data_IF_737243256253
#
_entry.id   IF_737243256253
#
_cell.length_a   1.000
_cell.length_b   1.000
_cell.length_c   1.000
_cell.angle_alpha   90.00
_cell.angle_beta   90.00
_cell.angle_gamma   90.00
#
_symmetry.space_group_name_H-M   'P 1'
#
loop_
_entity.id
_entity.type
_entity.pdbx_description
1 polymer ?
#
# COMPACT_ATOMS: atom_id res chain seq x y z
N UNK A 1 15.53 10.09 7.44
CA UNK A 1 14.33 9.56 6.72
C UNK A 1 13.52 10.31 6.36
N UNK A 2 13.19 10.03 5.31
CA UNK A 2 12.07 10.65 4.27
C UNK A 2 10.83 9.97 4.59
N UNK A 3 9.61 10.33 4.47
CA UNK A 3 8.48 9.96 5.24
C UNK A 3 8.00 9.24 3.72
N UNK A 4 7.20 8.10 4.13
CA UNK A 4 7.15 6.70 3.37
C UNK A 4 5.51 8.03 2.56
N UNK A 5 5.76 7.53 1.37
CA UNK A 5 4.48 8.40 0.37
C UNK A 5 3.83 7.40 -0.30
N UNK A 6 2.64 7.51 0.09
CA UNK A 6 1.35 7.08 0.26
C UNK A 6 0.06 7.21 -1.10
N UNK A 7 0.14 6.60 -2.15
CA UNK A 7 -1.10 6.77 -2.98
C UNK A 7 -2.32 5.79 -3.01
N UNK A 8 -3.24 6.16 -3.46
CA UNK A 8 -4.39 4.94 -3.68
C UNK A 8 -4.64 5.09 -5.15
N UNK A 9 -5.64 3.71 -5.90
CA UNK A 9 -5.64 3.84 -6.82
C UNK A 9 -7.46 3.10 -7.15
N UNK A 10 -8.06 3.92 -7.56
CA UNK A 10 -9.54 3.97 -7.74
C UNK A 10 -9.48 3.88 -9.38
N UNK A 11 -10.12 2.71 -9.88
CA UNK A 11 -10.67 2.21 -11.08
C UNK A 11 -9.45 2.32 -12.34
N UNK A 12 -9.32 3.01 -12.70
CA UNK A 12 -7.69 3.00 -13.29
C UNK A 12 -6.72 4.21 -13.12
N UNK A 13 -7.38 5.37 -11.84
CA UNK A 13 -6.02 6.46 -11.93
C UNK A 13 -5.37 5.93 -10.41
N UNK A 14 -4.80 6.88 -10.21
CA UNK A 14 -3.90 6.89 -9.08
C UNK A 14 -3.74 7.94 -8.51
N UNK A 15 -3.72 8.28 -7.44
CA UNK A 15 -3.71 9.94 -6.64
C UNK A 15 -3.09 9.48 -5.13
N UNK A 16 -1.50 9.99 -5.21
CA UNK A 16 -0.90 10.41 -4.35
C UNK A 16 -1.49 11.41 -3.00
N UNK A 17 -1.39 10.56 -1.85
CA UNK A 17 -2.22 11.18 -0.99
C UNK A 17 -1.30 12.18 0.11
N UNK A 18 0.46 11.37 0.11
CA UNK A 18 1.07 12.53 0.61
C UNK A 18 1.32 13.68 -0.24
N UNK A 19 1.21 14.65 0.34
CA UNK A 19 1.77 16.09 -0.76
C UNK A 19 3.36 15.72 -1.13
N UNK A 20 3.25 15.93 -3.02
CA UNK A 20 4.33 15.70 -3.29
C UNK A 20 4.71 16.58 -3.62
N UNK A 21 6.21 17.11 -2.95
CA UNK A 21 7.30 18.13 -3.18
C UNK A 21 7.91 18.50 -4.21
N UNK A 22 7.68 17.91 -5.28
CA UNK A 22 7.93 17.80 -7.13
C UNK A 22 7.14 16.97 -7.92
N UNK A 23 6.93 17.67 -9.00
CA UNK A 23 6.26 16.44 -10.04
C UNK A 23 7.86 15.66 -10.35
N UNK A 24 7.79 14.61 -9.24
CA UNK A 24 9.44 13.79 -10.04
C UNK A 24 8.85 12.92 -10.85
N UNK A 25 9.04 12.04 -11.71
CA UNK A 25 8.55 10.72 -12.23
C UNK A 25 8.50 9.91 -11.35
N UNK A 26 7.64 9.37 -11.13
CA UNK A 26 7.70 7.88 -10.39
C UNK A 26 7.26 6.35 -10.87
N UNK A 27 8.22 6.17 -10.69
CA UNK A 27 8.41 4.29 -11.22
C UNK A 27 7.38 3.36 -10.54
N UNK A 28 6.16 3.02 -11.08
CA UNK A 28 5.10 2.19 -10.30
C UNK A 28 5.48 0.35 -10.47
N UNK A 29 5.51 -0.17 -9.57
CA UNK A 29 6.08 -1.31 -9.80
C UNK A 29 4.82 -2.65 -9.28
N UNK A 30 4.54 -3.44 -9.55
CA UNK A 30 3.80 -4.67 -9.13
C UNK A 30 4.54 -5.55 -9.02
N UNK A 31 4.59 -6.25 -7.90
CA UNK A 31 5.62 -7.70 -7.22
C UNK A 31 4.67 -8.63 -6.46
N UNK A 32 5.25 -9.70 -6.72
CA UNK A 32 4.53 -10.58 -5.52
C UNK A 32 5.27 -10.77 -4.44
N UNK A 33 6.33 -9.93 -4.05
CA UNK A 33 6.82 -9.57 -2.47
C UNK A 33 7.81 -8.22 -2.90
N UNK A 34 7.83 -8.32 -1.06
CA UNK A 34 8.78 -7.30 -0.55
C UNK A 34 10.49 -7.43 -1.16
N UNK A 35 11.22 -8.13 -1.45
CA UNK A 35 12.31 -8.68 -1.76
C UNK A 35 12.30 -8.22 -3.57
N UNK A 36 11.10 -8.58 -3.78
CA UNK A 36 11.17 -7.75 -5.63
C UNK A 36 10.97 -6.27 -5.57
N UNK A 37 10.07 -6.07 -4.60
CA UNK A 37 10.27 -4.10 -4.66
C UNK A 37 11.35 -3.89 -4.12
N UNK A 38 12.24 -4.26 -3.12
CA UNK A 38 12.98 -3.72 -2.50
C UNK A 38 14.70 -3.97 -3.84
N UNK A 39 14.49 -5.18 -5.04
CA UNK A 39 15.23 -5.20 -5.81
C UNK A 39 15.16 -3.64 -7.11
N UNK A 40 14.05 -3.57 -7.17
CA UNK A 40 13.36 -2.98 -8.38
C UNK A 40 13.86 -1.23 -7.62
N UNK A 41 13.42 -1.08 -5.98
CA UNK A 41 14.21 0.43 -5.39
C UNK A 41 15.78 0.46 -5.87
N UNK A 42 16.48 -0.38 -5.60
CA UNK A 42 17.73 -0.39 -5.28
C UNK A 42 17.79 -0.27 -6.86
N UNK A 43 17.45 -0.88 -7.97
CA UNK A 43 17.87 -0.25 -9.68
C UNK A 43 17.40 0.72 -10.29
N UNK A 44 16.60 1.33 -9.63
CA UNK A 44 15.90 3.02 -10.06
C UNK A 44 16.27 4.13 -9.70
N UNK A 45 16.82 4.68 -10.77
CA UNK A 45 16.99 6.01 -10.31
C UNK A 45 15.74 7.32 -10.35
N UNK A 46 14.35 6.67 -10.47
CA UNK A 46 13.27 7.82 -9.83
C UNK A 46 12.89 6.88 -9.02
N UNK A 47 11.89 7.75 -7.91
CA UNK A 47 10.88 7.05 -6.50
C UNK A 47 10.10 5.56 -7.28
N UNK A 48 10.18 4.85 -6.57
CA UNK A 48 9.62 3.91 -6.99
C UNK A 48 8.21 3.50 -5.69
N UNK A 49 7.27 3.44 -6.30
CA UNK A 49 6.14 2.93 -5.91
C UNK A 49 5.46 1.47 -5.95
N UNK A 50 5.38 0.89 -4.99
CA UNK A 50 4.81 -0.22 -4.94
C UNK A 50 3.91 -0.75 -4.73
N UNK A 51 2.18 -1.40 -5.76
CA UNK A 51 1.69 -1.66 -5.70
C UNK A 51 0.87 -2.52 -4.56
N UNK A 52 0.15 -2.53 -3.36
CA UNK A 52 0.05 -3.55 -2.64
C UNK A 52 -1.97 -3.25 -2.76
N UNK A 53 -1.87 -4.48 -2.81
CA UNK A 53 -3.67 -5.19 -2.67
C UNK A 53 -4.02 -5.09 -1.46
N UNK A 54 -4.52 -4.40 -0.59
CA UNK A 54 -5.26 -4.38 0.78
C UNK A 54 -6.98 -4.53 0.53
N UNK A 55 -7.08 -5.17 1.61
CA UNK A 55 -7.88 -5.77 2.12
C UNK A 55 -8.53 -5.90 3.44
N UNK A 56 -9.44 -4.52 3.95
CA UNK A 56 -9.73 -4.38 5.54
C UNK A 56 -10.80 -4.99 5.89
N UNK A 57 -10.36 -5.23 7.29
CA UNK A 57 -12.05 -5.58 8.43
C UNK A 57 -11.86 -5.36 9.30
N UNK A 58 -12.64 -5.54 10.74
CA UNK A 58 -12.48 -5.24 11.90
C UNK A 58 -11.21 -6.11 12.37
N UNK A 59 -11.17 -7.77 12.21
CA UNK A 59 -10.66 -8.49 12.45
C UNK A 59 -9.16 -9.17 11.19
N UNK A 60 -8.35 -9.27 11.38
CA UNK A 60 -7.48 -10.04 10.35
C UNK A 60 -7.46 -11.53 9.79
N UNK A 61 -8.73 -12.23 11.07
CA UNK A 61 -9.16 -13.40 10.76
C UNK A 61 -10.01 -12.89 9.75
N UNK A 62 -11.17 -12.07 9.77
CA UNK A 62 -12.52 -11.77 9.00
C UNK A 62 -11.60 -11.28 7.21
N UNK A 63 -10.87 -10.17 7.62
CA UNK A 63 -10.26 -9.94 6.13
C UNK A 63 -9.58 -11.32 5.38
N UNK A 64 -8.85 -12.13 5.96
CA UNK A 64 -8.62 -13.20 5.41
C UNK A 64 -9.23 -14.02 4.71
N UNK A 65 -10.64 -14.10 5.55
CA UNK A 65 -11.68 -15.20 5.27
C UNK A 65 -12.49 -14.36 3.70
N UNK A 66 -12.57 -12.94 4.62
CA UNK A 66 -13.39 -12.09 3.21
C UNK A 66 -12.61 -12.25 2.24
N UNK A 67 -11.46 -11.60 1.92
CA UNK A 67 -10.12 -11.70 0.80
C UNK A 67 -10.20 -13.20 0.22
N UNK A 68 -10.17 -14.31 0.83
CA UNK A 68 -10.14 -15.32 0.16
C UNK A 68 -11.63 -15.87 -0.39
N UNK A 69 -12.65 -15.43 -0.18
CA UNK A 69 -14.03 -15.73 -0.49
C UNK A 69 -14.15 -15.03 -1.65
N UNK A 70 -13.51 -13.83 -1.84
CA UNK A 70 -13.53 -12.85 -3.26
C UNK A 70 -12.64 -13.58 -4.44
N UNK A 71 -11.43 -13.99 -3.58
CA UNK A 71 -10.58 -14.33 -4.49
C UNK A 71 -10.31 -15.92 -4.41
N UNK A 72 -10.85 -16.94 -5.58
CA UNK A 72 -11.36 -18.14 -5.34
C UNK A 72 -9.96 -19.21 -5.79
N UNK A 73 -9.20 -19.54 -4.59
CA UNK A 73 -7.80 -20.08 -4.93
C UNK A 73 -6.96 -19.81 -4.86
N UNK A 74 -7.09 -18.49 -4.02
CA UNK A 74 -6.33 -17.34 -3.05
C UNK A 74 -5.78 -18.47 -2.06
N UNK A 75 -5.20 -18.09 -1.02
CA UNK A 75 -4.42 -18.73 0.62
C UNK A 75 -3.63 -17.93 0.97
N UNK A 76 -2.77 -18.05 2.30
CA UNK A 76 -1.41 -17.15 2.96
C UNK A 76 -1.01 -17.80 2.01
N UNK A 77 0.56 -17.03 1.79
CA UNK A 77 1.30 -17.78 1.29
C UNK A 77 1.20 -17.65 -0.40
N UNK A 78 0.38 -17.70 -0.82
CA UNK A 78 -0.11 -18.00 -2.35
C UNK A 78 0.86 -16.56 -3.06
N UNK A 79 2.09 -17.54 -4.18
CA UNK A 79 2.30 -17.20 -5.11
C UNK A 79 1.19 -16.11 -6.15
N UNK A 80 0.99 -14.85 -5.75
CA UNK A 80 0.01 -13.76 -6.30
C UNK A 80 1.55 -12.89 -7.26
N UNK A 81 1.01 -12.28 -8.36
CA UNK A 81 2.11 -11.14 -9.14
C UNK A 81 1.65 -9.81 -8.20
N UNK A 82 1.43 -9.81 -7.21
CA UNK A 82 1.30 -8.34 -6.21
C UNK A 82 1.40 -9.13 -4.80
N UNK A 83 1.97 -7.46 -4.58
CA UNK A 83 1.57 -7.76 -2.94
C UNK A 83 0.21 -7.99 -2.16
N UNK A 84 -0.17 -8.77 -1.53
CA UNK A 84 -1.35 -8.69 -0.33
C UNK A 84 -1.50 -8.90 0.97
N UNK A 85 -2.17 -7.85 1.32
CA UNK A 85 -2.42 -7.78 2.87
C UNK A 85 -4.05 -7.26 3.26
N UNK A 86 -4.46 -8.50 3.73
CA UNK A 86 -5.83 -8.83 4.14
C UNK A 86 -5.49 -8.46 5.76
N UNK A 87 -5.99 -7.54 6.30
CA UNK A 87 -6.17 -7.43 8.04
C UNK A 87 -6.90 -6.43 8.29
N UNK A 88 -6.07 -5.79 9.42
CA UNK A 88 -7.11 -4.21 9.86
C UNK A 88 -5.97 -3.18 9.18
N UNK A 89 -6.93 -2.06 9.40
CA UNK A 89 -5.82 -0.50 9.33
C UNK A 89 -4.26 -0.50 10.30
N UNK A 90 -4.47 -1.55 11.73
CA UNK A 90 -3.76 -1.34 12.62
C UNK A 90 -2.35 -2.52 11.93
N UNK A 91 -2.92 -3.58 11.42
CA UNK A 91 -1.71 -4.27 10.56
C UNK A 91 -1.09 -3.88 9.04
N UNK A 92 -1.97 -2.79 8.47
CA UNK A 92 -1.35 -2.17 7.21
C UNK A 92 -0.30 -0.99 8.00
N UNK A 93 -1.32 -0.44 8.69
CA UNK A 93 0.20 0.62 9.52
C UNK A 93 1.23 -0.11 9.99
N UNK A 94 1.27 -1.05 10.39
CA UNK A 94 2.78 -1.72 10.88
C UNK A 94 3.65 -2.22 9.12
N UNK A 95 2.92 -2.88 8.19
CA UNK A 95 3.51 -3.14 6.89
C UNK A 95 4.14 -1.89 6.49
N UNK A 96 3.48 -1.36 6.39
CA UNK A 96 3.83 0.66 5.48
C UNK A 96 5.13 0.85 6.53
N UNK A 97 5.05 0.97 7.94
CA UNK A 97 6.21 1.22 8.68
C UNK A 97 7.51 0.16 8.62
N UNK A 98 7.23 -0.53 8.00
CA UNK A 98 8.27 -1.51 7.56
C UNK A 98 8.41 -1.44 6.38
N UNK A 99 8.13 -1.42 5.28
CA UNK A 99 8.30 -0.31 3.93
C UNK A 99 9.20 0.50 4.27
N UNK A 100 8.98 1.62 5.28
CA UNK A 100 9.49 2.95 5.02
C UNK A 100 10.70 2.54 5.99
N UNK A 101 10.79 1.99 6.64
CA UNK A 101 12.14 1.80 7.89
C UNK A 101 13.07 0.98 7.12
N UNK A 102 12.82 -0.05 6.25
CA UNK A 102 13.45 -0.89 5.83
C UNK A 102 13.88 -0.64 4.30
N UNK A 103 13.54 0.63 3.75
CA UNK A 103 13.72 1.06 2.22
C UNK A 103 13.27 0.51 1.37
N UNK A 104 12.14 -0.69 1.71
CA UNK A 104 11.73 -1.29 0.30
C UNK A 104 11.33 -0.82 -0.66
N UNK A 105 10.68 0.67 -0.86
CA UNK A 105 10.41 1.46 -1.76
C UNK A 105 9.96 3.08 -1.24
N UNK A 106 10.28 3.97 -2.39
CA UNK A 106 9.99 5.13 -2.00
C UNK A 106 8.31 5.50 -1.66
N UNK A 107 7.76 4.92 -1.98
CA UNK A 107 5.98 5.06 -1.75
C UNK A 107 5.36 3.69 -1.89
N UNK A 108 3.93 3.44 -2.05
CA UNK A 108 2.73 2.68 -1.95
C UNK A 108 1.85 3.31 -2.74
N UNK A 109 1.42 2.55 -3.48
CA UNK A 109 -0.22 2.31 -3.80
C UNK A 109 -0.82 1.27 -3.76
N UNK A 110 -2.12 1.64 -2.72
CA UNK A 110 -2.60 1.07 -2.03
C UNK A 110 -3.91 0.60 -3.09
N UNK A 111 -4.48 -0.53 -3.08
CA UNK A 111 -5.45 -0.80 -4.17
C UNK A 111 -6.43 -1.60 -3.58
N UNK A 112 -7.50 -1.02 -3.44
CA UNK A 112 -8.81 -1.79 -2.55
C UNK A 112 -10.03 -2.04 -3.34
N UNK A 113 -11.44 -2.71 -2.69
CA UNK A 113 -12.33 -2.27 -3.49
C UNK A 113 -12.81 -1.49 -2.98
N UNK A 114 -12.88 -1.07 -1.82
CA UNK A 114 -13.74 0.45 -1.67
C UNK A 114 -12.10 1.23 -1.22
N UNK A 115 -12.37 1.90 -2.20
CA UNK A 115 -11.44 3.12 -2.02
C UNK A 115 -11.36 4.58 -1.09
N UNK A 116 -13.19 4.51 -1.06
CA UNK A 116 -13.51 5.87 -0.09
C UNK A 116 -13.39 5.33 1.57
N UNK A 117 -13.57 3.62 1.47
CA UNK A 117 -13.18 3.35 3.27
C UNK A 117 -11.84 3.25 3.70
N UNK A 118 -10.98 2.67 2.12
CA UNK A 118 -9.80 2.64 2.58
C UNK A 118 -9.48 3.84 2.69
N UNK A 119 -9.45 5.02 2.38
CA UNK A 119 -8.99 6.39 2.45
C UNK A 119 -9.40 7.41 3.88
N UNK A 120 -10.46 6.57 4.04
CA UNK A 120 -11.04 7.33 5.66
C UNK A 120 -10.09 6.30 6.65
N UNK A 121 -9.91 4.93 6.38
CA UNK A 121 -9.00 4.27 7.26
C UNK A 121 -7.63 5.18 7.53
N UNK A 122 -7.11 5.54 6.31
CA UNK A 122 -5.80 5.73 5.72
C UNK A 122 -5.75 6.97 6.64
N UNK A 123 -6.61 7.97 6.38
CA UNK A 123 -6.69 9.43 7.16
C UNK A 123 -6.80 9.36 8.83
N UNK A 124 -7.51 7.95 9.44
CA UNK A 124 -8.25 7.79 11.04
C UNK A 124 -7.26 7.18 12.15
N UNK A 125 -6.80 5.93 11.01
CA UNK A 125 -5.85 5.32 11.82
C UNK A 125 -4.11 5.28 11.37
N UNK A 126 -4.16 4.84 9.88
CA UNK A 126 -2.57 4.36 8.97
C UNK A 126 -1.76 5.60 9.26
N UNK A 127 -2.17 6.99 8.79
CA UNK A 127 -1.27 8.29 8.74
C UNK A 127 -0.65 8.36 9.98
N UNK A 128 -1.71 8.75 10.97
CA UNK A 128 -1.27 9.27 12.22
C UNK A 128 -0.30 8.31 12.96
N UNK A 129 -0.37 6.81 12.64
CA UNK A 129 1.04 5.87 13.35
C UNK A 129 2.24 6.22 12.68
N UNK A 130 2.36 6.30 11.03
CA UNK A 130 3.17 6.70 10.09
C UNK A 130 3.85 7.77 10.57
N UNK A 131 3.16 8.84 11.44
CA UNK A 131 3.56 10.11 11.09
C UNK A 131 3.65 11.35 10.09
N UNK A 132 2.68 10.68 9.22
CA UNK A 132 2.72 11.11 7.86
C UNK A 132 1.60 12.30 7.63
N UNK A 133 1.43 12.94 6.84
CA UNK A 133 -0.02 13.89 6.26
C UNK A 133 -0.27 13.71 5.35
N UNK A 134 -1.74 12.85 5.21
CA UNK A 134 -2.37 12.83 3.99
C UNK A 134 -3.44 13.68 4.19
N UNK A 135 -3.71 14.42 2.09
CA UNK A 135 -4.66 15.04 1.99
C UNK A 135 -5.44 14.15 1.35
N UNK A 136 -6.39 14.36 1.89
CA UNK A 136 -7.64 13.82 0.69
C UNK A 136 -7.91 14.88 -0.51
N UNK A 137 -8.17 13.66 -1.14
CA UNK A 137 -8.42 14.33 -2.81
C UNK A 137 -9.42 15.24 -2.80
N UNK A 138 -9.22 16.62 -3.75
CA UNK A 138 -10.34 17.43 -4.04
C UNK A 138 -11.40 16.89 -4.64
#
# INVERSE_FOLDING_TARGET
>A
MTPLRIAVESDRDWTELTRPDAVTPITRVRVGSLGEAARATNRSSTPVFVDVDVHLAASVKEAYAEYGAAHPGWRPGARVGTIVHPGTASTLANLLGDIAVTGVADGVTLRGPDIATLVRELVDTVAPRLGVEVALPA
#
